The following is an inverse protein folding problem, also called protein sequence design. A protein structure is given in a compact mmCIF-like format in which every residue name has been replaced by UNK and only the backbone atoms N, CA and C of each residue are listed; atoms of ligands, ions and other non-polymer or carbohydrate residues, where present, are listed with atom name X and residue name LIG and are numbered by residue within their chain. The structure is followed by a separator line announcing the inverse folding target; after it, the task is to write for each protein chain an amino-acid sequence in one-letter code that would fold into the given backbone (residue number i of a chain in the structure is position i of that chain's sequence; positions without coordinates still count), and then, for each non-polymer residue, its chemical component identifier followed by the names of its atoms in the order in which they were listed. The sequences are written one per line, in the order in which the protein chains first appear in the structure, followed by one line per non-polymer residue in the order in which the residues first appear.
data_IF_504636890673
#
_entry.id   IF_504636890673
#
_cell.length_a   1.000
_cell.length_b   1.000
_cell.length_c   1.000
_cell.angle_alpha   90.00
_cell.angle_beta   90.00
_cell.angle_gamma   90.00
#
_symmetry.space_group_name_H-M   'P 1'
#
loop_
_entity.id
_entity.type
_entity.pdbx_description
1 polymer ?
#
# COMPACT_ATOMS: atom_id res chain seq x y z
N UNK A 1 -11.23 4.08 81.12
CA UNK A 1 -10.35 3.47 80.39
C UNK A 1 -10.32 3.24 79.22
N UNK A 2 -9.67 4.13 78.60
CA UNK A 2 -10.39 4.66 76.98
C UNK A 2 -9.28 3.76 75.72
N UNK A 3 -9.74 3.23 75.27
CA UNK A 3 -9.18 2.26 74.08
C UNK A 3 -9.10 2.99 72.99
N UNK A 4 -7.80 3.09 72.54
CA UNK A 4 -7.38 4.19 71.40
C UNK A 4 -7.40 2.63 70.18
N UNK A 5 -8.25 2.72 69.21
CA UNK A 5 -8.00 2.48 68.03
C UNK A 5 -7.28 2.69 67.37
N UNK A 6 -5.98 2.33 67.01
CA UNK A 6 -5.00 2.84 65.78
C UNK A 6 -5.29 2.15 64.67
N UNK A 7 -6.42 2.98 63.70
CA UNK A 7 -6.46 2.61 62.01
C UNK A 7 -5.38 2.56 61.21
N UNK A 8 -4.50 1.29 61.01
CA UNK A 8 -3.30 0.82 60.12
C UNK A 8 -3.82 1.82 58.34
N UNK A 9 -3.59 2.66 58.13
CA UNK A 9 -4.03 3.33 56.94
C UNK A 9 -2.74 2.98 55.82
N UNK A 10 -2.74 1.73 55.09
CA UNK A 10 -2.27 1.19 54.10
C UNK A 10 -2.35 2.16 52.68
N UNK A 11 -1.42 3.13 52.70
CA UNK A 11 -1.42 3.60 51.23
C UNK A 11 -0.57 2.58 50.56
N UNK A 12 -1.48 2.16 49.35
CA UNK A 12 -1.45 1.67 48.46
C UNK A 12 -0.51 2.29 47.36
N UNK A 13 0.41 2.70 47.46
CA UNK A 13 1.18 3.26 45.74
C UNK A 13 0.72 2.20 44.81
N UNK A 14 -0.26 2.39 44.06
CA UNK A 14 -0.42 2.13 42.75
C UNK A 14 0.35 2.60 41.96
N UNK A 15 1.78 1.89 41.46
CA UNK A 15 2.83 2.41 40.46
C UNK A 15 2.03 2.06 39.22
N UNK A 16 1.87 3.08 38.45
CA UNK A 16 1.34 3.11 36.87
C UNK A 16 1.95 1.87 36.19
N UNK A 17 0.72 1.03 35.49
CA UNK A 17 1.36 0.02 34.82
C UNK A 17 1.86 0.85 33.90
N UNK A 18 3.01 0.53 33.57
CA UNK A 18 3.79 0.68 32.33
C UNK A 18 3.27 -0.14 31.32
N UNK A 19 2.14 -0.36 30.81
CA UNK A 19 2.19 -0.48 29.27
C UNK A 19 2.63 -0.03 28.48
N UNK A 20 3.57 -0.63 28.24
CA UNK A 20 5.59 -0.29 27.51
C UNK A 20 5.56 1.08 26.85
N UNK A 21 6.02 2.20 27.52
CA UNK A 21 5.74 3.52 26.71
C UNK A 21 6.29 3.84 25.93
N UNK A 22 7.33 2.90 25.67
CA UNK A 22 8.08 2.86 24.42
C UNK A 22 7.21 2.52 23.34
N UNK A 23 6.04 1.33 23.66
CA UNK A 23 5.12 0.87 21.97
C UNK A 23 4.07 2.17 21.72
N UNK A 24 3.58 2.55 22.54
CA UNK A 24 2.44 3.99 22.67
C UNK A 24 3.13 5.01 21.98
N UNK A 25 4.71 5.34 22.49
CA UNK A 25 5.29 6.10 22.22
C UNK A 25 5.81 6.46 20.76
N UNK A 26 6.11 5.39 20.33
CA UNK A 26 6.09 4.56 18.60
C UNK A 26 4.99 4.41 17.74
N UNK A 27 3.29 4.28 18.02
CA UNK A 27 2.64 4.52 17.19
C UNK A 27 2.24 6.47 17.16
N UNK A 28 2.21 6.63 18.30
CA UNK A 28 1.97 8.15 18.08
C UNK A 28 3.13 8.97 17.12
N UNK A 29 4.94 8.53 17.03
CA UNK A 29 5.34 9.05 16.33
C UNK A 29 5.21 8.75 15.21
N UNK A 30 4.80 7.12 14.69
CA UNK A 30 4.49 6.96 13.59
C UNK A 30 3.27 7.24 12.92
N UNK A 31 2.34 8.14 14.05
CA UNK A 31 0.86 9.00 13.38
C UNK A 31 2.05 10.42 12.95
N UNK A 32 2.70 11.09 12.92
CA UNK A 32 2.98 12.14 12.55
C UNK A 32 3.53 11.63 10.80
N UNK A 33 2.88 12.71 10.05
CA UNK A 33 2.75 12.47 8.85
C UNK A 33 3.94 13.07 7.91
N UNK A 34 3.97 12.47 6.83
CA UNK A 34 5.33 12.90 5.85
C UNK A 34 5.19 13.97 5.42
N UNK A 35 4.12 15.29 5.41
CA UNK A 35 3.84 17.05 5.37
C UNK A 35 4.94 17.22 6.56
N UNK A 36 4.70 16.55 7.88
CA UNK A 36 5.64 17.36 8.79
C UNK A 36 6.61 16.69 9.24
N UNK A 37 7.34 15.99 8.32
CA UNK A 37 8.47 15.27 8.53
C UNK A 37 8.49 13.93 8.84
N UNK A 38 7.31 13.28 8.81
CA UNK A 38 7.37 11.86 9.21
C UNK A 38 7.52 11.36 10.96
N UNK A 39 7.91 10.25 10.87
CA UNK A 39 8.01 10.03 12.40
C UNK A 39 9.10 10.22 13.04
N UNK A 40 10.55 10.69 12.48
CA UNK A 40 11.02 11.45 13.30
C UNK A 40 11.40 13.04 13.12
N UNK A 41 9.99 13.54 12.56
CA UNK A 41 9.91 14.89 12.24
C UNK A 41 9.70 15.78 13.68
N UNK A 42 9.24 15.26 14.65
CA UNK A 42 9.47 15.36 16.06
C UNK A 42 10.26 15.21 16.85
N UNK A 43 11.22 16.08 17.63
CA UNK A 43 12.39 15.75 17.95
C UNK A 43 12.48 14.36 19.01
N UNK A 44 11.20 14.37 20.16
CA UNK A 44 10.92 13.43 20.84
C UNK A 44 10.96 11.93 20.84
N UNK A 45 10.48 12.30 19.18
CA UNK A 45 10.29 10.97 18.38
C UNK A 45 11.54 10.80 17.77
N UNK A 46 12.81 10.95 17.38
CA UNK A 46 13.66 10.34 16.95
C UNK A 46 14.13 9.22 17.73
N UNK A 47 14.26 9.21 18.69
CA UNK A 47 15.18 8.03 19.65
C UNK A 47 13.83 6.81 19.85
N UNK A 48 13.02 7.32 19.56
CA UNK A 48 11.72 5.77 19.69
C UNK A 48 11.52 5.03 18.17
N UNK A 49 11.96 6.17 17.04
CA UNK A 49 11.47 5.58 16.02
C UNK A 49 13.25 4.69 15.25
N UNK A 50 14.32 5.36 15.83
CA UNK A 50 15.47 4.49 15.69
C UNK A 50 15.92 3.36 16.27
N UNK A 51 15.38 3.34 17.71
CA UNK A 51 15.15 2.17 18.50
C UNK A 51 13.74 1.08 17.95
N UNK A 52 12.74 1.77 17.24
CA UNK A 52 12.18 1.01 16.24
C UNK A 52 12.84 0.14 15.35
N UNK A 53 13.37 0.76 14.67
CA UNK A 53 14.02 0.52 13.55
C UNK A 53 15.20 -0.50 13.29
N UNK A 54 15.92 0.13 14.53
CA UNK A 54 17.15 -1.04 14.85
C UNK A 54 16.84 -2.65 15.66
N UNK A 55 15.24 -2.87 16.17
CA UNK A 55 14.96 -3.58 16.31
C UNK A 55 13.85 -4.64 15.45
N UNK A 56 13.66 -3.63 14.45
CA UNK A 56 12.98 -4.60 13.20
C UNK A 56 13.76 -4.96 12.48
N UNK A 57 15.45 -4.23 12.13
CA UNK A 57 16.00 -5.04 11.74
C UNK A 57 17.15 -5.93 12.40
N UNK A 58 16.28 -6.32 13.38
CA UNK A 58 17.28 -7.42 13.90
C UNK A 58 15.56 -8.70 14.25
N UNK A 59 14.64 -8.28 13.18
CA UNK A 59 13.74 -9.67 13.33
C UNK A 59 12.87 -9.40 14.83
N UNK A 60 13.57 -8.53 16.03
CA UNK A 60 12.74 -8.55 17.20
C UNK A 60 10.99 -7.73 16.56
N UNK A 61 9.90 -8.45 17.53
CA UNK A 61 8.63 -8.03 17.41
C UNK A 61 8.28 -6.36 17.02
N UNK A 62 7.68 -6.29 16.36
CA UNK A 62 6.69 -4.86 16.16
C UNK A 62 6.37 -4.59 17.63
N UNK A 63 6.62 -3.36 18.31
CA UNK A 63 5.97 -2.89 19.61
C UNK A 63 4.77 -2.86 19.84
N UNK A 64 4.29 -3.21 20.99
CA UNK A 64 2.30 -3.06 21.54
C UNK A 64 2.17 -2.05 22.00
N UNK A 65 1.16 -1.43 22.25
CA UNK A 65 -0.03 -0.34 22.48
C UNK A 65 -1.10 -0.95 23.15
N UNK A 66 -1.29 -0.95 24.21
CA UNK A 66 -2.83 -1.58 24.95
C UNK A 66 -3.89 -0.31 24.29
N UNK A 67 -3.47 0.71 23.95
CA UNK A 67 -4.27 2.17 23.56
C UNK A 67 -4.24 2.61 22.22
N UNK A 68 -3.46 1.59 21.31
CA UNK A 68 -3.95 1.53 20.17
C UNK A 68 -3.10 0.42 19.03
N UNK A 69 -3.87 -0.34 19.71
CA UNK A 69 -3.73 -1.76 19.17
C UNK A 69 -4.93 -2.35 18.19
N UNK A 70 -6.06 -1.46 17.59
CA UNK A 70 -7.18 -1.78 17.04
C UNK A 70 -8.54 -2.75 17.34
N UNK A 71 -7.92 -2.54 18.75
CA UNK A 71 -9.21 -3.80 18.95
C UNK A 71 -10.52 -2.44 19.26
N UNK A 72 -10.63 -1.66 19.44
CA UNK A 72 -11.90 -0.80 19.77
C UNK A 72 -12.26 -0.08 18.63
N UNK A 73 -11.95 -0.66 17.29
CA UNK A 73 -11.71 0.57 16.52
C UNK A 73 -10.73 1.75 16.22
N UNK A 74 -9.79 1.60 17.44
CA UNK A 74 -9.15 2.32 17.63
C UNK A 74 -7.80 2.42 16.52
N UNK A 75 -6.92 3.74 16.64
CA UNK A 75 -5.65 3.47 15.90
C UNK A 75 -4.91 2.51 16.13
N UNK A 76 -3.71 2.19 15.30
CA UNK A 76 -2.56 1.15 15.39
C UNK A 76 -1.44 1.47 14.27
N UNK A 77 -0.43 0.32 14.25
CA UNK A 77 0.50 0.35 12.98
C UNK A 77 0.53 -0.81 12.90
N UNK A 78 0.61 -1.17 11.78
CA UNK A 78 1.20 -2.72 11.13
C UNK A 78 2.34 -2.95 9.97
N UNK A 79 3.63 -3.77 10.74
CA UNK A 79 4.71 -3.87 9.54
C UNK A 79 3.75 -4.84 8.67
N UNK A 80 4.44 -4.28 7.41
CA UNK A 80 4.04 -4.56 5.84
C UNK A 80 5.29 -5.27 5.15
N UNK A 81 4.64 -6.03 4.22
CA UNK A 81 6.23 -6.41 3.34
C UNK A 81 5.72 -6.04 1.48
N UNK A 82 5.43 -4.76 1.24
CA UNK A 82 4.95 -4.08 0.09
C UNK A 82 5.68 -3.07 -0.76
N UNK A 83 6.62 -2.87 -1.57
CA UNK A 83 7.78 -3.00 -2.47
C UNK A 83 6.30 -1.18 -2.99
N UNK A 84 4.92 -1.45 -3.07
CA UNK A 84 4.47 -0.75 -3.68
C UNK A 84 4.24 0.65 -2.47
N UNK A 85 3.20 1.90 -3.05
CA UNK A 85 2.44 2.72 -2.03
C UNK A 85 1.17 2.00 -2.12
N UNK A 86 0.04 2.78 -1.50
CA UNK A 86 -1.70 2.27 -1.76
C UNK A 86 -1.78 3.12 -2.99
N UNK A 87 -2.31 3.28 -3.94
CA UNK A 87 -2.86 3.65 -5.13
C UNK A 87 -3.70 4.56 -4.93
N UNK A 88 -3.36 5.92 -5.20
CA UNK A 88 -3.79 7.07 -4.91
C UNK A 88 -5.47 6.98 -5.34
N UNK A 89 -6.28 7.68 -4.39
CA UNK A 89 -7.53 7.42 -4.72
C UNK A 89 -8.31 8.47 -5.65
N UNK A 90 -8.69 7.80 -6.61
CA UNK A 90 -9.51 6.82 -6.43
C UNK A 90 -8.90 5.41 -7.63
N UNK A 91 -7.90 5.39 -7.55
CA UNK A 91 -7.18 4.73 -8.33
C UNK A 91 -6.81 3.34 -7.32
N UNK A 92 -7.12 2.26 -8.13
CA UNK A 92 -6.82 0.64 -7.48
C UNK A 92 -6.09 0.17 -7.72
N UNK A 93 -5.21 -1.01 -7.17
CA UNK A 93 -4.01 -1.71 -7.80
C UNK A 93 -4.69 -2.58 -8.79
N UNK A 94 -4.07 -3.08 -9.86
CA UNK A 94 -4.55 -3.74 -10.74
C UNK A 94 -3.92 -5.54 -10.45
N UNK A 95 -4.82 -5.97 -10.75
CA UNK A 95 -4.39 -7.62 -10.79
C UNK A 95 -2.79 -7.69 -11.00
N UNK A 96 -1.94 -8.58 -10.00
CA UNK A 96 -0.54 -9.22 -10.40
C UNK A 96 -0.87 -10.01 -11.33
N UNK A 97 0.23 -9.72 -12.54
CA UNK A 97 0.32 -10.19 -13.86
C UNK A 97 -0.48 -9.71 -14.58
N UNK A 98 -1.79 -8.96 -14.77
CA UNK A 98 -2.22 -8.48 -15.91
C UNK A 98 -2.09 -7.68 -16.34
N UNK A 99 -1.76 -7.45 -17.85
CA UNK A 99 -1.63 -6.68 -19.12
C UNK A 99 -2.94 -5.25 -18.90
N UNK A 100 -1.70 -4.31 -18.50
CA UNK A 100 -2.70 -3.25 -18.16
C UNK A 100 -2.10 -2.25 -19.34
N UNK A 101 -3.46 -1.48 -20.14
CA UNK A 101 -3.12 0.31 -20.48
C UNK A 101 -3.93 1.07 -20.77
N UNK A 102 -3.91 1.81 -20.69
CA UNK A 102 -4.67 3.48 -20.67
C UNK A 102 -5.21 3.60 -22.16
N UNK A 103 -6.71 3.71 -22.33
CA UNK A 103 -7.07 3.90 -23.49
C UNK A 103 -8.88 4.29 -23.37
N UNK A 104 -9.33 4.70 -24.57
CA UNK A 104 -10.48 5.04 -24.43
C UNK A 104 -11.43 4.29 -25.20
N UNK A 105 -12.60 3.91 -25.70
CA UNK A 105 -13.06 2.94 -26.64
C UNK A 105 -13.77 4.06 -27.70
N UNK A 106 -13.42 3.93 -28.74
CA UNK A 106 -13.60 4.28 -30.14
C UNK A 106 -15.57 4.43 -29.79
N UNK A 107 -16.41 5.14 -30.30
CA UNK A 107 -17.81 5.18 -30.38
C UNK A 107 -18.29 5.03 -31.74
N UNK A 108 -18.98 4.23 -32.23
CA UNK A 108 -19.49 3.92 -33.14
C UNK A 108 -18.99 2.96 -33.89
N UNK A 109 -17.51 1.63 -33.47
CA UNK A 109 -16.63 0.94 -33.68
C UNK A 109 -17.85 -0.35 -32.66
N UNK A 110 -18.60 -1.24 -33.27
CA UNK A 110 -19.34 -2.24 -32.77
C UNK A 110 -18.68 -3.22 -32.01
N UNK A 111 -19.43 -4.03 -31.08
CA UNK A 111 -18.42 -5.06 -30.52
C UNK A 111 -18.40 -6.28 -31.78
N UNK A 112 -19.08 -6.15 -32.52
CA UNK A 112 -18.89 -7.58 -33.74
C UNK A 112 -17.91 -6.82 -34.48
N UNK A 113 -16.98 -7.82 -34.31
CA UNK A 113 -15.85 -8.32 -34.75
C UNK A 113 -15.66 -7.85 -36.59
N UNK A 114 -15.98 -6.51 -36.70
CA UNK A 114 -15.24 -5.79 -38.02
C UNK A 114 -13.49 -5.71 -37.98
N UNK A 115 -12.86 -6.90 -38.90
CA UNK A 115 -11.63 -7.25 -39.12
C UNK A 115 -11.25 -5.67 -39.57
N UNK A 116 -11.88 -4.88 -39.72
CA UNK A 116 -11.46 -3.76 -40.97
C UNK A 116 -11.61 -2.33 -40.64
N UNK A 117 -10.92 -1.82 -39.14
CA UNK A 117 -10.33 -0.32 -39.02
C UNK A 117 -9.15 -0.96 -38.48
N UNK A 118 -8.39 -0.32 -39.40
CA UNK A 118 -6.71 0.42 -39.40
C UNK A 118 -6.49 0.27 -37.61
N UNK A 119 -6.06 -0.84 -37.18
CA UNK A 119 -5.15 -1.37 -35.86
C UNK A 119 -4.70 -0.07 -35.88
N UNK A 120 -4.84 1.19 -34.62
CA UNK A 120 -4.82 2.55 -34.28
C UNK A 120 -3.43 2.05 -34.24
N UNK A 121 -2.05 2.39 -34.72
CA UNK A 121 -0.86 1.95 -34.72
C UNK A 121 -0.16 3.10 -33.09
N UNK A 122 -0.79 2.23 -32.10
CA UNK A 122 0.07 2.89 -30.92
C UNK A 122 1.32 2.75 -31.52
N UNK A 123 2.17 3.91 -31.09
CA UNK A 123 3.18 4.48 -31.52
C UNK A 123 4.32 3.79 -31.36
N UNK A 124 4.23 2.60 -30.94
CA UNK A 124 5.49 1.26 -30.93
C UNK A 124 4.75 0.15 -30.76
N UNK A 125 4.80 -0.63 -31.99
CA UNK A 125 4.81 -2.08 -31.94
C UNK A 125 3.91 -2.90 -31.40
N UNK A 126 2.48 -2.63 -30.50
CA UNK A 126 1.58 -3.29 -29.83
C UNK A 126 0.48 -3.09 -30.78
N UNK A 127 -0.16 -4.87 -31.26
CA UNK A 127 -1.77 -4.46 -31.77
C UNK A 127 -2.30 -4.11 -31.06
N UNK A 128 -3.08 -3.22 -31.31
CA UNK A 128 -4.53 -2.57 -30.90
C UNK A 128 -5.50 -3.44 -31.55
N UNK A 129 -6.77 -3.29 -30.77
CA UNK A 129 -7.98 -4.28 -31.37
C UNK A 129 -8.23 -3.06 -32.46
N UNK A 130 -8.24 -2.23 -32.89
CA UNK A 130 -9.24 -0.31 -33.31
C UNK A 130 -10.24 -0.52 -32.67
N UNK A 131 -10.92 -0.95 -31.79
CA UNK A 131 -11.93 -0.65 -31.04
C UNK A 131 -11.25 0.52 -29.73
N UNK A 132 -10.61 0.53 -29.39
CA UNK A 132 -9.64 1.13 -28.47
C UNK A 132 -8.63 2.31 -29.12
N UNK A 133 -8.97 3.72 -28.71
CA UNK A 133 -7.39 4.93 -28.53
C UNK A 133 -6.62 4.47 -27.44
N UNK A 134 -5.49 3.76 -27.66
CA UNK A 134 -4.66 3.57 -26.53
C UNK A 134 -3.40 4.73 -26.40
N UNK A 135 -2.98 5.04 -24.97
CA UNK A 135 -2.08 6.04 -24.83
C UNK A 135 -0.90 4.73 -23.96
N UNK A 136 -0.24 4.54 -25.18
CA UNK A 136 1.21 3.72 -24.49
C UNK A 136 0.75 2.13 -25.42
N UNK A 137 2.05 1.65 -25.09
CA UNK A 137 2.08 0.13 -24.69
C UNK A 137 1.28 -0.71 -23.46
N UNK A 138 0.92 -1.65 -23.72
CA UNK A 138 0.39 -3.19 -22.87
C UNK A 138 1.31 -3.07 -21.82
N UNK A 139 1.61 -3.10 -20.90
CA UNK A 139 2.55 -3.29 -19.72
C UNK A 139 1.68 -4.44 -18.33
N UNK A 140 2.75 -5.51 -17.90
CA UNK A 140 2.26 -6.35 -16.96
C UNK A 140 2.32 -5.42 -15.35
N UNK A 141 1.29 -5.62 -14.39
CA UNK A 141 1.45 -5.40 -13.64
C UNK A 141 2.57 -6.24 -12.41
N UNK A 142 3.45 -5.68 -11.71
CA UNK A 142 3.62 -6.51 -10.94
C UNK A 142 4.76 -7.73 -11.59
N UNK A 143 4.81 -7.40 -12.72
CA UNK A 143 5.90 -8.69 -13.42
C UNK A 143 6.44 -9.48 -12.53
N UNK A 144 6.69 -10.84 -12.35
CA UNK A 144 7.91 -11.29 -11.74
C UNK A 144 8.80 -11.89 -12.63
N UNK A 145 9.77 -11.34 -12.75
CA UNK A 145 11.00 -11.78 -13.58
C UNK A 145 11.62 -13.08 -13.60
N UNK A 146 10.90 -14.07 -13.96
CA UNK A 146 11.60 -15.67 -14.12
C UNK A 146 12.84 -15.53 -14.71
N UNK A 147 14.25 -16.42 -13.63
CA UNK A 147 15.44 -16.29 -14.20
C UNK A 147 15.84 -14.82 -14.55
N UNK A 148 17.18 -14.74 -13.00
CA UNK A 148 18.27 -13.96 -13.25
C UNK A 148 17.49 -12.33 -12.37
N UNK A 149 17.85 -12.16 -11.12
CA UNK A 149 18.15 -11.17 -10.59
C UNK A 149 16.69 -9.94 -9.95
N UNK A 150 15.94 -10.93 -9.27
CA UNK A 150 15.18 -10.09 -8.07
C UNK A 150 15.05 -8.42 -8.20
N UNK A 151 13.51 -8.50 -9.16
CA UNK A 151 12.87 -7.27 -8.90
C UNK A 151 11.72 -7.48 -9.58
N UNK A 152 10.34 -7.29 -8.43
CA UNK A 152 9.20 -6.88 -9.00
C UNK A 152 8.94 -6.12 -9.94
N UNK A 153 8.60 -5.97 -11.10
CA UNK A 153 8.22 -5.16 -11.70
C UNK A 153 7.31 -3.68 -11.43
N UNK A 154 6.75 -3.09 -12.39
CA UNK A 154 5.90 -1.85 -11.95
C UNK A 154 4.74 -2.53 -11.60
N UNK A 155 3.88 -1.57 -10.29
CA UNK A 155 2.28 -1.82 -10.15
C UNK A 155 1.86 -0.25 -10.69
N UNK A 156 0.86 -1.09 -11.56
CA UNK A 156 0.03 -0.44 -12.24
C UNK A 156 -0.89 -0.25 -11.02
N UNK A 157 -1.41 1.54 -11.07
CA UNK A 157 -2.95 1.63 -10.01
C UNK A 157 -3.97 2.28 -11.23
N UNK A 158 -4.75 1.77 -11.32
CA UNK A 158 -5.73 1.83 -12.54
C UNK A 158 -6.82 2.50 -11.44
N UNK A 159 -7.80 3.27 -12.92
CA UNK A 159 -9.21 3.71 -12.51
C UNK A 159 -10.22 2.64 -12.92
N UNK A 160 -11.18 3.21 -13.31
CA UNK A 160 -12.65 2.34 -14.33
C UNK A 160 -12.25 1.72 -15.65
N UNK A 161 -12.34 -0.07 -15.28
CA UNK A 161 -12.10 -0.71 -16.87
C UNK A 161 -13.34 -0.15 -17.78
N UNK A 162 -12.02 -0.19 -18.86
CA UNK A 162 -12.76 0.71 -20.14
C UNK A 162 -13.06 -0.65 -20.97
N UNK A 163 -12.62 -1.83 -21.12
CA UNK A 163 -12.75 -3.00 -21.64
C UNK A 163 -11.10 -4.23 -22.22
N UNK A 164 -11.81 -5.06 -22.83
CA UNK A 164 -10.20 -5.54 -23.05
C UNK A 164 -10.41 -6.41 -24.98
N UNK A 165 -9.43 -6.67 -24.57
CA UNK A 165 -8.91 -7.25 -26.08
C UNK A 165 -7.90 -8.41 -26.03
N UNK A 166 -7.46 -9.00 -26.60
CA UNK A 166 -6.98 -10.39 -26.90
C UNK A 166 -5.58 -9.90 -27.99
N UNK A 167 -4.62 -10.19 -27.90
CA UNK A 167 -3.85 -10.29 -27.97
C UNK A 167 -2.46 -11.37 -28.65
N UNK A 168 -2.48 -11.72 -29.64
CA UNK A 168 -1.96 -13.32 -29.87
C UNK A 168 -2.78 -14.36 -30.97
N UNK A 169 -2.38 -15.69 -30.80
CA UNK A 169 -3.20 -16.64 -31.65
C UNK A 169 -3.98 -17.45 -30.53
N UNK A 170 -5.17 -18.07 -31.28
CA UNK A 170 -6.33 -19.35 -30.10
C UNK A 170 -5.68 -19.68 -29.44
N UNK A 171 -4.55 -19.88 -29.51
CA UNK A 171 -4.27 -20.90 -28.63
C UNK A 171 -2.74 -20.36 -27.55
N UNK A 172 -2.11 -19.61 -28.02
CA UNK A 172 -1.47 -18.89 -26.89
C UNK A 172 -2.23 -17.19 -27.24
N UNK A 173 -3.26 -16.68 -26.70
CA UNK A 173 -3.81 -15.15 -26.55
C UNK A 173 -3.72 -14.46 -25.34
N UNK A 174 -3.28 -13.57 -24.85
CA UNK A 174 -3.08 -12.50 -23.30
C UNK A 174 -4.56 -11.54 -23.83
N UNK A 175 -5.06 -11.34 -22.52
CA UNK A 175 -5.98 -10.65 -22.44
C UNK A 175 -5.37 -9.25 -22.03
N UNK A 176 -5.58 -8.47 -22.50
CA UNK A 176 -4.84 -6.87 -22.47
C UNK A 176 -6.07 -6.01 -21.57
N UNK A 177 -5.76 -5.45 -20.70
CA UNK A 177 -7.12 -4.91 -20.20
C UNK A 177 -6.65 -2.99 -20.14
N UNK A 178 -8.10 -2.71 -20.77
CA UNK A 178 -7.94 -1.32 -21.10
C UNK A 178 -8.53 -0.45 -19.82
N UNK A 179 -7.80 0.36 -19.12
CA UNK A 179 -8.47 1.00 -18.09
C UNK A 179 -8.34 2.76 -18.92
N UNK A 180 -9.28 3.82 -17.90
CA UNK A 180 -9.57 5.10 -18.37
C UNK A 180 -8.21 5.94 -17.94
N UNK A 181 -7.56 5.31 -17.04
CA UNK A 181 -6.43 6.20 -16.15
C UNK A 181 -5.73 4.92 -15.99
N UNK A 182 -4.30 4.90 -15.93
CA UNK A 182 -3.14 3.99 -15.48
C UNK A 182 -1.97 4.55 -14.84
N UNK A 183 -1.82 4.55 -13.64
CA UNK A 183 -0.28 5.16 -13.34
C UNK A 183 0.61 4.38 -12.61
N UNK A 184 1.48 4.10 -12.93
CA UNK A 184 2.46 3.27 -12.94
C UNK A 184 3.41 3.58 -11.44
N UNK A 185 3.29 2.65 -10.13
CA UNK A 185 4.23 2.81 -9.39
C UNK A 185 5.78 1.84 -9.31
N UNK A 186 6.71 2.85 -9.29
CA UNK A 186 8.09 1.84 -9.42
C UNK A 186 8.25 0.76 -8.11
N UNK A 187 9.09 0.13 -7.93
CA UNK A 187 8.95 -1.02 -6.82
C UNK A 187 10.07 -0.24 -5.74
N UNK A 188 9.71 0.15 -4.63
CA UNK A 188 10.59 0.57 -3.69
C UNK A 188 11.07 -0.42 -2.46
N UNK A 189 11.41 -0.01 -1.26
CA UNK A 189 12.13 -1.20 -0.33
C UNK A 189 10.77 -1.38 0.28
N UNK A 190 10.56 -3.05 0.09
CA UNK A 190 9.13 -3.67 0.57
C UNK A 190 9.09 -3.34 2.37
N UNK A 191 10.05 -3.18 3.17
CA UNK A 191 9.60 -3.04 4.57
C UNK A 191 9.33 -1.48 4.63
N UNK A 192 7.93 -1.66 5.08
CA UNK A 192 7.04 -1.04 5.08
C UNK A 192 6.50 -0.98 6.34
N UNK A 193 5.79 0.11 7.24
CA UNK A 193 4.50 0.04 8.12
C UNK A 193 3.29 1.14 7.54
N UNK A 194 2.19 0.39 7.92
CA UNK A 194 1.11 0.95 7.89
C UNK A 194 0.39 1.26 8.81
N UNK A 195 0.10 2.66 9.15
CA UNK A 195 0.04 3.51 10.04
C UNK A 195 -2.09 4.03 9.73
N UNK A 196 -2.83 3.17 10.65
CA UNK A 196 -4.08 3.17 10.84
C UNK A 196 -4.79 4.72 11.90
N UNK A 197 -5.62 5.12 11.88
CA UNK A 197 -6.12 6.35 12.21
C UNK A 197 -7.67 5.59 12.51
N UNK A 198 -8.32 5.40 13.69
CA UNK A 198 -9.99 4.71 13.55
C UNK A 198 -10.18 3.79 12.76
N UNK A 199 -9.11 2.65 12.10
CA UNK A 199 -9.42 1.87 11.18
C UNK A 199 -9.17 2.50 9.90
N UNK A 200 -8.95 3.38 9.52
CA UNK A 200 -8.53 4.11 8.37
C UNK A 200 -6.67 4.13 8.29
N UNK A 201 -6.52 3.80 6.70
CA UNK A 201 -5.12 3.97 7.06
C UNK A 201 -4.46 5.27 6.37
N UNK A 202 -3.84 6.06 7.38
CA UNK A 202 -3.53 7.31 6.86
C UNK A 202 -2.13 7.27 6.26
N UNK A 203 -1.22 7.01 6.37
CA UNK A 203 0.26 6.77 5.85
C UNK A 203 0.70 5.60 6.20
N UNK A 204 2.10 5.15 4.97
CA UNK A 204 2.62 4.13 4.80
C UNK A 204 4.06 4.79 5.14
N UNK A 205 4.93 4.04 6.23
CA UNK A 205 6.26 4.78 6.53
C UNK A 205 7.26 3.65 6.14
N UNK A 206 8.17 3.81 5.05
CA UNK A 206 9.28 2.91 4.77
C UNK A 206 10.60 3.27 5.54
N UNK A 207 11.25 1.77 6.45
CA UNK A 207 12.14 2.08 6.75
C UNK A 207 13.41 0.83 6.30
#
# INVERSE_FOLDING_TARGET
MKNWLIALLIVGAAAPAHASDFGCKVLLCLANPASNGGPQGVAECVAPIDQLYHDLDKGRPFPTCDLADGNDGGSYARPVYDPYDPCPSPLQPAARGAYVVQGQRNVGKGDRGDKGGNAGSGESGWPGSGVYTLSGQAQVSESQSGQSGSGVGPRACVGKLVGTYAVGSDDDSVTVNVFERVLWQLAQNPRAIDVFINNVRQQRVRW
#
